data_IF_198715995967
#
_entry.id   IF_198715995967
#
_cell.length_a   1.000
_cell.length_b   1.000
_cell.length_c   1.000
_cell.angle_alpha   90.00
_cell.angle_beta   90.00
_cell.angle_gamma   90.00
#
_symmetry.space_group_name_H-M   'P 1'
#
loop_
_entity.id
_entity.type
_entity.pdbx_description
1 polymer ?
#
# COMPACT_ATOMS: atom_id res chain seq x y z
N UNK A 1 18.56 -3.18 14.78
CA UNK A 1 17.87 -2.29 14.24
C UNK A 1 18.36 -2.79 12.57
N UNK A 2 19.42 -3.32 12.21
CA UNK A 2 20.25 -3.22 10.67
C UNK A 2 19.12 -4.62 10.42
N UNK A 3 18.67 -5.87 10.92
CA UNK A 3 18.28 -7.08 10.17
C UNK A 3 16.86 -6.66 10.49
N UNK A 4 16.04 -5.66 11.00
CA UNK A 4 14.74 -5.07 11.06
C UNK A 4 14.79 -4.64 9.56
N UNK A 5 15.18 -3.94 9.52
CA UNK A 5 15.44 -2.98 8.25
C UNK A 5 16.25 -3.94 6.85
N UNK A 6 16.29 -4.78 6.82
CA UNK A 6 16.42 -6.24 5.61
C UNK A 6 15.12 -6.96 6.02
N UNK A 7 14.62 -7.15 6.64
CA UNK A 7 13.07 -7.61 6.73
C UNK A 7 12.19 -7.34 6.09
N UNK A 8 12.08 -5.67 6.04
CA UNK A 8 11.29 -5.05 5.52
C UNK A 8 11.61 -4.80 4.01
N UNK A 9 12.94 -4.18 3.84
CA UNK A 9 13.33 -4.40 2.46
C UNK A 9 13.28 -5.85 1.40
N UNK A 10 13.30 -6.75 2.10
CA UNK A 10 12.86 -7.69 1.48
C UNK A 10 11.24 -7.93 1.29
N UNK A 11 10.53 -7.59 2.42
CA UNK A 11 8.55 -7.53 2.27
C UNK A 11 8.37 -6.64 1.31
N UNK A 12 9.01 -5.20 1.05
CA UNK A 12 8.45 -4.70 0.37
C UNK A 12 8.63 -5.08 -1.74
N UNK A 13 9.47 -6.03 -1.87
CA UNK A 13 10.57 -6.35 -2.88
C UNK A 13 9.50 -7.52 -3.38
N UNK A 14 9.01 -8.58 -2.14
CA UNK A 14 7.89 -9.77 -2.26
C UNK A 14 6.47 -9.19 -2.62
N UNK A 15 6.28 -8.05 -2.31
CA UNK A 15 5.15 -7.18 -2.72
C UNK A 15 4.76 -6.60 -3.60
N UNK A 16 5.86 -5.65 -4.18
CA UNK A 16 6.38 -5.46 -5.30
C UNK A 16 6.05 -6.45 -6.60
N UNK A 17 6.88 -7.71 -6.53
CA UNK A 17 7.03 -8.84 -7.51
C UNK A 17 5.30 -9.29 -7.46
N UNK A 18 4.94 -9.88 -6.31
CA UNK A 18 3.58 -9.84 -6.46
C UNK A 18 2.33 -9.12 -7.10
N UNK A 19 2.48 -8.00 -6.70
CA UNK A 19 1.66 -7.04 -7.80
C UNK A 19 2.29 -6.74 -8.99
N UNK A 20 3.28 -6.89 -9.70
CA UNK A 20 3.91 -6.95 -10.70
C UNK A 20 3.44 -8.18 -11.78
N UNK A 21 3.24 -9.41 -10.99
CA UNK A 21 1.99 -10.05 -11.30
C UNK A 21 0.98 -10.28 -10.96
N UNK A 22 0.20 -8.90 -10.63
CA UNK A 22 -1.25 -8.71 -10.61
C UNK A 22 -2.22 -9.71 -9.82
N UNK A 23 -1.60 -10.25 -8.82
CA UNK A 23 -2.06 -11.39 -7.41
C UNK A 23 -3.14 -10.94 -6.81
N UNK A 24 -4.51 -11.29 -6.77
CA UNK A 24 -5.51 -10.64 -6.35
C UNK A 24 -5.41 -10.43 -4.61
N UNK A 25 -4.55 -11.47 -3.96
CA UNK A 25 -4.74 -11.04 -2.17
C UNK A 25 -3.59 -10.28 -1.83
N UNK A 26 -2.79 -9.16 -2.58
CA UNK A 26 -1.52 -9.05 -1.70
C UNK A 26 -2.27 -7.72 -1.34
N UNK A 27 -2.55 -6.74 -2.48
CA UNK A 27 -3.65 -5.30 -2.62
C UNK A 27 -4.00 -4.77 -1.31
N UNK A 28 -4.99 -5.79 -0.54
CA UNK A 28 -6.09 -5.71 0.84
C UNK A 28 -4.86 -5.43 1.75
N UNK A 29 -3.76 -6.09 2.14
CA UNK A 29 -2.79 -6.42 2.90
C UNK A 29 -1.67 -5.62 3.24
N UNK A 30 -1.00 -5.15 1.38
CA UNK A 30 -0.26 -4.02 1.28
C UNK A 30 -1.00 -2.71 1.96
N UNK A 31 -2.67 -2.36 1.75
CA UNK A 31 -3.35 -1.41 2.08
C UNK A 31 -3.28 -0.99 3.33
N UNK A 32 -3.65 -2.09 4.11
CA UNK A 32 -3.74 -2.81 5.36
C UNK A 32 -1.74 -1.98 6.46
N UNK A 33 -1.34 -2.31 5.55
CA UNK A 33 0.13 -2.52 6.32
C UNK A 33 0.77 -0.70 5.74
N UNK A 34 0.15 -0.12 4.83
CA UNK A 34 0.30 1.31 4.75
C UNK A 34 -0.50 2.03 5.73
N UNK A 35 -1.73 1.20 5.96
CA UNK A 35 -2.38 2.71 6.92
C UNK A 35 -2.00 2.51 8.36
N UNK A 36 -1.22 1.05 8.43
CA UNK A 36 -0.33 0.98 9.99
C UNK A 36 0.55 2.01 9.95
N UNK A 37 1.42 2.12 8.79
CA UNK A 37 2.30 2.92 8.88
C UNK A 37 2.26 4.66 8.44
N UNK A 38 0.79 4.39 8.03
CA UNK A 38 0.82 5.96 8.21
C UNK A 38 0.06 6.40 9.00
N UNK A 39 0.27 6.05 10.38
CA UNK A 39 -0.61 6.27 11.45
C UNK A 39 0.63 6.54 12.59
N UNK A 40 1.63 5.48 12.56
CA UNK A 40 2.77 5.82 13.05
C UNK A 40 3.73 6.58 12.97
N UNK A 41 3.72 6.90 11.31
CA UNK A 41 4.46 7.88 10.67
C UNK A 41 4.12 9.61 11.25
N UNK A 42 2.43 9.72 10.90
CA UNK A 42 1.55 10.69 11.35
C UNK A 42 2.30 11.26 13.19
N UNK A 43 2.08 10.01 14.02
CA UNK A 43 1.80 10.37 15.01
C UNK A 43 3.78 11.15 15.32
N UNK A 44 4.55 10.24 14.65
CA UNK A 44 6.29 10.59 14.80
C UNK A 44 6.09 11.69 14.33
N UNK A 45 5.81 12.79 13.71
CA UNK A 45 6.41 13.96 12.68
C UNK A 45 6.85 14.90 13.49
N UNK A 46 5.55 15.38 14.64
CA UNK A 46 6.27 16.31 15.66
C UNK A 46 7.65 15.61 16.65
N UNK A 47 7.40 14.44 17.00
CA UNK A 47 8.22 14.02 17.84
C UNK A 47 10.19 14.41 17.12
N UNK A 48 10.41 14.44 15.54
CA UNK A 48 10.90 14.44 15.04
C UNK A 48 11.56 16.20 15.33
N UNK A 49 10.75 17.02 15.06
CA UNK A 49 10.51 18.65 14.94
C UNK A 49 11.14 19.03 16.23
N UNK A 50 10.69 18.35 17.77
CA UNK A 50 10.78 19.05 18.66
C UNK A 50 12.08 18.61 19.65
N UNK A 51 12.99 17.52 18.85
CA UNK A 51 14.25 17.39 18.77
C UNK A 51 15.55 18.52 18.50
N UNK A 52 14.96 19.60 17.33
CA UNK A 52 15.61 20.67 17.48
C UNK A 52 16.31 21.64 18.69
N UNK A 53 15.59 20.86 19.80
CA UNK A 53 16.26 21.57 21.18
C UNK A 53 17.71 21.60 21.61
N UNK A 54 18.04 22.46 22.40
CA UNK A 54 19.35 22.24 23.23
C UNK A 54 19.13 21.25 23.97
N UNK A 55 20.20 20.40 24.30
CA UNK A 55 20.80 18.82 25.03
C UNK A 55 20.21 18.04 24.89
N UNK A 56 19.50 17.50 23.07
CA UNK A 56 19.38 16.79 22.53
C UNK A 56 20.57 15.97 21.72
N UNK A 57 20.76 14.81 21.87
CA UNK A 57 21.63 14.17 21.06
C UNK A 57 21.26 14.55 19.28
N UNK A 58 22.24 14.94 18.73
CA UNK A 58 22.05 15.54 17.30
C UNK A 58 22.20 13.93 16.56
N UNK A 59 20.76 14.11 15.36
CA UNK A 59 20.80 12.88 14.87
C UNK A 59 21.88 12.96 13.91
N UNK A 60 22.51 11.33 12.91
CA UNK A 60 23.14 11.32 11.62
C UNK A 60 23.02 12.88 10.59
N UNK A 61 21.62 12.97 10.43
CA UNK A 61 20.78 13.74 9.50
C UNK A 61 20.16 14.97 10.56
N UNK A 62 20.04 15.87 10.29
CA UNK A 62 19.11 16.75 11.21
C UNK A 62 17.60 16.71 11.49
N UNK A 63 17.11 16.84 12.38
CA UNK A 63 16.14 16.81 12.77
C UNK A 63 14.99 16.86 12.11
N UNK A 64 14.85 18.44 11.88
CA UNK A 64 13.81 18.60 10.58
C UNK A 64 13.87 17.83 9.09
N UNK A 65 14.58 17.60 8.65
CA UNK A 65 15.31 16.52 7.47
C UNK A 65 14.07 15.74 7.93
N UNK A 66 14.39 15.01 9.25
CA UNK A 66 13.69 13.70 9.78
C UNK A 66 12.68 13.53 9.64
N UNK A 67 11.71 14.70 10.43
CA UNK A 67 10.59 15.37 10.05
C UNK A 67 10.12 15.31 9.19
N UNK A 68 10.89 16.27 7.65
CA UNK A 68 10.31 16.10 6.56
C UNK A 68 10.29 14.91 5.70
N UNK A 69 10.81 14.11 6.13
CA UNK A 69 10.80 12.67 5.13
C UNK A 69 9.88 11.79 5.91
N UNK A 70 9.35 11.43 7.08
CA UNK A 70 8.72 11.30 7.62
C UNK A 70 7.20 11.66 7.13
N UNK A 71 7.40 13.03 6.62
CA UNK A 71 6.09 13.59 6.40
C UNK A 71 5.89 13.50 5.02
N UNK A 72 6.83 12.93 4.51
CA UNK A 72 6.57 12.25 2.93
C UNK A 72 6.44 11.04 2.76
N UNK A 73 6.94 10.57 3.77
CA UNK A 73 6.52 8.92 3.61
C UNK A 73 5.15 8.48 4.11
N UNK A 74 4.54 9.66 5.02
CA UNK A 74 3.04 9.33 5.20
C UNK A 74 2.51 9.96 4.14
N UNK A 75 2.53 10.24 3.21
CA UNK A 75 1.77 11.10 2.07
C UNK A 75 2.37 9.85 1.00
N UNK A 76 3.15 9.70 0.86
CA UNK A 76 3.46 8.18 0.25
C UNK A 76 2.50 6.74 0.14
N UNK A 77 2.43 6.61 1.80
CA UNK A 77 1.75 5.40 2.55
C UNK A 77 0.12 5.92 2.05
N UNK A 78 -0.87 7.08 1.67
CA UNK A 78 -2.04 7.62 1.04
C UNK A 78 -2.10 7.39 0.12
N UNK A 79 -0.94 7.45 -0.92
CA UNK A 79 -0.68 7.03 -1.81
C UNK A 79 -1.06 5.48 -2.37
N UNK A 80 -0.10 5.18 -1.89
CA UNK A 80 -0.42 3.50 -1.96
C UNK A 80 -1.75 2.49 -1.48
N UNK A 81 -2.45 3.42 -0.13
CA UNK A 81 -3.73 3.20 -0.11
C UNK A 81 -5.12 3.30 -1.21
N UNK A 82 -4.80 4.29 -1.52
CA UNK A 82 -5.34 4.79 -2.57
C UNK A 82 -5.33 3.78 -3.93
N UNK A 83 -4.34 3.77 -4.31
CA UNK A 83 -3.54 2.81 -5.75
C UNK A 83 -4.28 1.74 -4.97
N UNK A 84 -3.37 1.10 -4.32
CA UNK A 84 -4.28 -0.54 -3.62
C UNK A 84 -5.97 -0.52 -4.21
N UNK A 85 -6.57 0.05 -3.10
CA UNK A 85 -8.14 0.35 -3.19
C UNK A 85 -8.46 0.19 -4.54
N UNK A 86 -8.03 0.93 -5.49
CA UNK A 86 -8.85 1.71 -6.49
C UNK A 86 -8.06 0.35 -7.60
N UNK A 87 -6.98 -0.45 -7.63
CA UNK A 87 -6.95 -1.77 -8.24
C UNK A 87 -7.67 -2.40 -7.63
N UNK A 88 -7.99 -2.78 -6.30
CA UNK A 88 -8.86 -3.93 -5.72
C UNK A 88 -10.21 -4.26 -6.09
N UNK A 89 -10.33 -2.66 -6.21
CA UNK A 89 -12.14 -2.39 -7.17
C UNK A 89 -12.29 -3.09 -8.41
N UNK A 90 -11.39 -3.36 -9.28
CA UNK A 90 -11.35 -3.73 -10.38
C UNK A 90 -12.05 -5.27 -10.51
N UNK A 91 -12.60 -5.96 -8.95
CA UNK A 91 -13.09 -7.02 -8.77
C UNK A 91 -12.16 -8.40 -9.74
N UNK A 92 -11.36 -8.17 -10.19
CA UNK A 92 -10.23 -9.66 -10.92
C UNK A 92 -10.08 -10.43 -9.38
N UNK A 93 -10.91 -10.43 -8.85
CA UNK A 93 -10.97 -11.85 -7.63
C UNK A 93 -12.46 -12.36 -7.92
N UNK A 94 -13.41 -11.92 -8.54
CA UNK A 94 -14.44 -12.28 -8.57
C UNK A 94 -14.20 -12.96 -10.02
N UNK A 95 -14.50 -14.58 -10.46
CA UNK A 95 -14.30 -15.14 -11.56
C UNK A 95 -15.80 -15.13 -11.76
N UNK A 96 -15.42 -14.63 -13.13
CA UNK A 96 -17.52 -14.60 -13.73
C UNK A 96 -17.69 -15.95 -14.46
N UNK A 97 -18.63 -16.65 -14.12
CA UNK A 97 -18.93 -17.94 -15.15
C UNK A 97 -19.53 -17.84 -16.41
N UNK A 98 -18.84 -17.75 -17.40
CA UNK A 98 -19.03 -17.35 -18.72
C UNK A 98 -19.57 -19.22 -19.18
N UNK A 99 -21.04 -19.20 -19.31
CA UNK A 99 -21.42 -19.78 -20.08
C UNK A 99 -21.36 -19.86 -21.29
N UNK A 100 -20.74 -20.94 -22.35
CA UNK A 100 -20.74 -20.97 -23.43
C UNK A 100 -22.22 -20.68 -24.26
N UNK A 101 -22.61 -19.50 -25.00
CA UNK A 101 -24.21 -19.22 -25.32
C UNK A 101 -24.57 -20.47 -25.61
N UNK A 102 -26.00 -20.92 -24.74
CA UNK A 102 -26.65 -22.41 -25.47
C UNK A 102 -27.25 -21.95 -26.56
N UNK A 103 -26.55 -22.39 -27.63
CA UNK A 103 -27.26 -22.74 -29.02
C UNK A 103 -28.61 -23.28 -28.65
N UNK A 104 -29.63 -22.53 -28.27
CA UNK A 104 -31.27 -22.30 -28.21
C UNK A 104 -31.34 -21.52 -28.03
N UNK A 105 -31.06 -19.87 -28.03
CA UNK A 105 -32.00 -18.91 -27.93
C UNK A 105 -32.75 -18.40 -29.45
N UNK A 106 -32.62 -19.49 -30.31
CA UNK A 106 -33.55 -19.56 -31.46
C UNK A 106 -35.13 -19.11 -31.05
N UNK A 107 -35.59 -17.82 -30.60
CA UNK A 107 -36.86 -17.08 -30.66
C UNK A 107 -37.74 -18.11 -31.53
N UNK A 108 -38.62 -18.75 -31.39
CA UNK A 108 -39.59 -19.02 -32.64
C UNK A 108 -39.71 -17.78 -33.19
N UNK A 109 -39.11 -18.15 -34.82
CA UNK A 109 -40.35 -16.45 -35.68
C UNK A 109 -41.52 -16.93 -35.28
N UNK A 110 -42.41 -16.36 -34.49
CA UNK A 110 -43.66 -16.21 -34.51
C UNK A 110 -44.53 -16.32 -33.21
N UNK A 111 -43.78 -14.97 -32.23
CA UNK A 111 -45.08 -15.05 -30.96
C UNK A 111 -45.29 -13.29 -31.11
#
# INVERSE_FOLDING_TARGET
MKPICIVWIFLDLVFAYNVAKWRRGVLPVIATLAMMMAVFGLIAIPSWVDREGFGYAQPALSSGLLGSLTAILVALQVLVIIASMYAFRQQWNVEVEHWPAEEGDALPAGA
#
